data_IF_029301919070
#
_entry.id   IF_029301919070
#
_cell.length_a   1.000
_cell.length_b   1.000
_cell.length_c   1.000
_cell.angle_alpha   90.00
_cell.angle_beta   90.00
_cell.angle_gamma   90.00
#
_symmetry.space_group_name_H-M   'P 1'
#
loop_
_entity.id
_entity.type
_entity.pdbx_description
1 polymer ?
#
# COMPACT_ATOMS: atom_id res chain seq x y z
N UNK A 1 -5.62 -17.91 -5.02
CA UNK A 1 -5.55 -17.48 -5.99
C UNK A 1 -5.19 -18.14 -6.58
N UNK A 2 -3.69 -18.46 -7.38
CA UNK A 2 -2.84 -19.74 -7.96
C UNK A 2 -3.85 -20.95 -8.12
N UNK A 3 -4.39 -21.27 -7.76
CA UNK A 3 -4.85 -22.38 -8.04
C UNK A 3 -6.23 -22.35 -8.84
N UNK A 4 -7.24 -21.51 -8.62
CA UNK A 4 -8.40 -20.89 -9.25
C UNK A 4 -8.22 -20.53 -10.37
N UNK A 5 -7.38 -19.85 -10.91
CA UNK A 5 -7.29 -18.87 -12.43
C UNK A 5 -7.42 -20.06 -13.31
N UNK A 6 -7.87 -19.87 -14.33
CA UNK A 6 -7.61 -20.34 -15.23
C UNK A 6 -6.56 -20.63 -16.44
N UNK A 7 -5.54 -19.72 -15.58
CA UNK A 7 -3.87 -19.97 -16.24
C UNK A 7 -2.84 -20.09 -15.33
N UNK A 8 -1.39 -20.56 -15.45
CA UNK A 8 -0.80 -20.73 -14.28
C UNK A 8 0.07 -19.68 -14.39
N UNK A 9 0.78 -18.76 -13.47
CA UNK A 9 1.74 -17.64 -13.92
C UNK A 9 2.77 -17.93 -12.40
N UNK A 10 4.28 -17.97 -12.51
CA UNK A 10 4.83 -17.77 -11.30
C UNK A 10 3.92 -16.89 -10.14
N UNK A 11 4.09 -17.22 -9.24
CA UNK A 11 3.94 -15.91 -7.72
C UNK A 11 5.62 -15.89 -7.13
N UNK A 12 5.89 -14.97 -6.93
CA UNK A 12 7.01 -14.68 -6.45
C UNK A 12 6.57 -13.53 -4.83
N UNK A 13 6.61 -14.43 -4.03
CA UNK A 13 6.21 -13.81 -2.55
C UNK A 13 7.74 -13.61 -1.66
N UNK A 14 7.38 -12.33 -1.20
CA UNK A 14 8.29 -11.80 0.08
C UNK A 14 7.82 -12.54 1.48
N UNK A 15 8.54 -13.29 1.69
CA UNK A 15 7.66 -13.85 2.80
C UNK A 15 7.92 -13.46 4.37
N UNK A 16 7.10 -12.70 4.43
CA UNK A 16 7.24 -11.66 6.26
C UNK A 16 8.39 -12.67 6.95
N UNK A 17 9.34 -12.27 8.08
CA UNK A 17 9.29 -12.97 9.14
C UNK A 17 9.38 -12.47 10.06
N UNK A 18 9.31 -10.92 10.72
CA UNK A 18 8.88 -10.41 11.65
C UNK A 18 7.10 -10.21 11.82
N UNK A 19 6.00 -10.46 10.58
CA UNK A 19 5.30 -9.75 10.98
C UNK A 19 4.42 -12.02 11.75
N UNK A 20 4.98 -12.38 11.61
CA UNK A 20 4.78 -14.04 11.83
C UNK A 20 4.45 -13.56 13.38
N UNK A 21 4.91 -12.73 14.34
CA UNK A 21 4.20 -12.80 15.79
C UNK A 21 3.74 -11.15 16.13
N UNK A 22 3.50 -10.71 14.72
CA UNK A 22 3.64 -9.14 15.21
C UNK A 22 1.29 -9.16 15.06
N UNK A 23 1.55 -8.95 16.75
CA UNK A 23 0.23 -8.40 16.71
C UNK A 23 -1.20 -7.67 16.26
N UNK A 24 -0.35 -6.81 15.53
CA UNK A 24 -0.86 -5.81 14.44
C UNK A 24 -0.83 -6.39 12.99
N UNK A 25 -0.68 -7.85 12.79
CA UNK A 25 -0.61 -8.67 11.56
C UNK A 25 -1.65 -9.84 11.71
N UNK A 26 -2.97 -9.31 12.40
CA UNK A 26 -3.79 -10.34 12.01
C UNK A 26 -4.79 -10.13 11.49
N UNK A 27 -6.07 -11.29 10.74
CA UNK A 27 -6.68 -11.20 9.83
C UNK A 27 -8.19 -11.53 11.19
N UNK A 28 -9.53 -11.25 10.51
CA UNK A 28 -10.00 -12.00 10.47
C UNK A 28 -10.53 -13.40 10.28
N UNK A 29 -11.52 -14.30 10.08
CA UNK A 29 -12.01 -15.30 9.82
C UNK A 29 -12.67 -14.78 8.47
N UNK A 30 -13.60 -13.73 8.73
CA UNK A 30 -14.62 -13.38 7.55
C UNK A 30 -13.93 -12.88 6.43
N UNK A 31 -12.84 -12.41 6.34
CA UNK A 31 -11.55 -11.72 5.52
C UNK A 31 -10.90 -13.10 4.33
N UNK A 32 -11.48 -14.30 4.95
CA UNK A 32 -10.83 -15.48 4.15
C UNK A 32 -12.10 -16.05 3.82
N UNK A 33 -13.37 -15.93 3.80
CA UNK A 33 -14.66 -16.47 3.86
C UNK A 33 -15.28 -15.26 2.44
N UNK A 34 -15.39 -14.14 2.89
CA UNK A 34 -15.89 -13.25 1.85
C UNK A 34 -14.79 -12.23 1.47
N UNK A 35 -13.73 -12.32 1.56
CA UNK A 35 -12.57 -11.52 1.24
C UNK A 35 -12.31 -11.88 -0.06
N UNK A 36 -11.67 -11.38 -0.79
CA UNK A 36 -10.34 -11.64 -1.94
C UNK A 36 -9.33 -11.29 -1.39
N UNK A 37 -7.82 -11.15 -2.42
CA UNK A 37 -6.50 -11.20 -2.76
C UNK A 37 -6.82 -9.30 -3.16
N UNK A 38 -6.56 -8.55 -2.26
CA UNK A 38 -6.56 -7.38 -2.55
C UNK A 38 -5.10 -6.45 -2.98
N UNK A 39 -5.13 -5.91 -4.00
CA UNK A 39 -3.72 -5.52 -5.14
C UNK A 39 -3.06 -4.14 -4.39
N UNK A 40 -4.16 -3.77 -3.62
CA UNK A 40 -3.52 -2.20 -3.24
C UNK A 40 -4.72 -2.39 -1.82
N UNK A 41 -4.22 -2.25 -0.63
CA UNK A 41 -4.93 -1.57 0.53
C UNK A 41 -4.82 -0.87 0.88
N UNK A 42 -5.86 0.79 0.60
CA UNK A 42 -6.25 1.93 1.11
C UNK A 42 -5.88 1.84 2.39
N UNK A 43 -6.30 3.27 3.10
CA UNK A 43 -5.94 3.53 4.65
C UNK A 43 -7.05 3.08 5.13
N UNK A 44 -6.98 1.99 6.16
CA UNK A 44 -7.59 1.73 7.15
C UNK A 44 -8.07 2.29 8.56
N UNK A 45 -7.36 3.27 8.90
CA UNK A 45 -7.68 4.21 9.96
C UNK A 45 -8.59 4.97 9.58
N UNK A 46 -9.85 5.39 10.72
CA UNK A 46 -10.40 6.95 10.52
C UNK A 46 -9.99 8.16 10.39
N UNK A 47 -9.58 8.26 8.92
CA UNK A 47 -9.22 9.85 8.51
C UNK A 47 -10.38 10.38 7.97
N UNK A 48 -10.16 12.02 7.92
CA UNK A 48 -10.88 12.93 7.21
C UNK A 48 -9.89 13.16 6.39
N UNK A 49 -10.42 12.61 4.99
CA UNK A 49 -9.34 12.18 3.76
C UNK A 49 -9.39 13.81 2.94
N UNK A 50 -10.46 14.67 3.28
CA UNK A 50 -10.07 16.30 2.94
C UNK A 50 -8.97 16.66 3.36
N UNK A 51 -8.37 16.69 4.75
CA UNK A 51 -7.50 16.89 4.81
C UNK A 51 -6.31 16.22 4.83
N UNK A 52 -6.23 15.43 4.45
CA UNK A 52 -4.95 14.43 4.09
C UNK A 52 -3.79 15.47 3.24
N UNK A 53 -3.10 15.65 3.56
CA UNK A 53 -2.04 16.43 3.18
C UNK A 53 -0.89 15.72 1.92
N UNK A 54 -0.87 14.33 2.58
CA UNK A 54 0.52 13.78 2.44
C UNK A 54 0.13 12.19 2.70
N UNK A 55 0.33 11.25 1.02
CA UNK A 55 0.34 9.72 1.38
C UNK A 55 1.22 9.29 1.10
N UNK A 56 1.74 8.33 2.20
CA UNK A 56 2.52 7.40 2.37
C UNK A 56 2.46 6.19 1.48
N UNK A 57 2.75 5.52 0.18
CA UNK A 57 2.79 4.31 -0.34
C UNK A 57 3.90 3.54 0.05
N UNK A 58 3.69 2.18 0.61
CA UNK A 58 4.84 1.11 1.36
C UNK A 58 4.42 0.03 0.78
N UNK A 59 5.37 -0.87 1.11
CA UNK A 59 4.94 -2.35 1.02
C UNK A 59 5.14 -3.50 2.12
N UNK A 60 4.93 -4.43 2.74
CA UNK A 60 5.04 -5.90 3.49
C UNK A 60 5.06 -4.81 4.80
N UNK A 61 6.30 -5.13 5.71
CA UNK A 61 6.05 -4.88 7.14
C UNK A 61 6.55 -3.36 7.74
N UNK A 62 6.89 -2.33 7.00
CA UNK A 62 7.18 -0.76 7.24
C UNK A 62 6.17 -0.27 7.15
N UNK A 63 4.99 -0.45 7.00
CA UNK A 63 3.64 0.03 7.05
C UNK A 63 3.53 -0.07 8.78
N UNK A 64 3.62 -1.01 9.56
CA UNK A 64 3.37 -1.15 10.81
C UNK A 64 4.40 -0.42 11.44
N UNK A 65 5.01 -0.38 11.24
CA UNK A 65 6.28 0.98 11.46
C UNK A 65 5.57 2.10 11.68
N UNK A 66 5.63 2.59 10.02
CA UNK A 66 4.68 3.99 10.04
C UNK A 66 3.74 4.11 10.17
N UNK A 67 2.49 3.43 10.79
CA UNK A 67 1.40 3.41 11.48
C UNK A 67 1.49 3.52 13.01
N UNK A 68 2.59 2.74 13.61
CA UNK A 68 2.99 3.14 15.20
C UNK A 68 3.66 4.54 14.88
N UNK A 69 4.52 5.24 14.33
CA UNK A 69 4.66 6.32 14.32
C UNK A 69 3.94 7.39 14.08
N UNK A 70 2.68 7.48 13.15
CA UNK A 70 1.99 8.30 12.49
C UNK A 70 0.99 7.80 14.11
N UNK A 71 0.89 7.50 14.67
CA UNK A 71 -0.61 7.38 16.16
C UNK A 71 0.64 7.90 17.43
N UNK A 72 1.30 7.25 17.35
CA UNK A 72 2.03 7.80 18.70
C UNK A 72 2.42 9.22 18.64
N UNK A 73 2.69 10.31 17.14
CA UNK A 73 2.42 11.76 17.43
C UNK A 73 1.67 11.97 16.88
N UNK A 74 -0.26 11.12 16.73
CA UNK A 74 -1.17 11.63 16.36
C UNK A 74 -1.47 12.44 15.39
N UNK A 75 -0.88 12.08 13.99
CA UNK A 75 -0.84 13.08 12.61
C UNK A 75 -1.89 12.40 12.08
N UNK A 76 -2.81 13.06 12.00
CA UNK A 76 -4.19 13.05 11.27
C UNK A 76 -4.08 13.10 9.38
N UNK A 77 -3.25 13.72 9.30
CA UNK A 77 -3.45 14.77 7.91
C UNK A 77 -2.59 13.86 6.98
N UNK A 78 -1.91 12.58 7.40
CA UNK A 78 -1.38 11.26 6.19
C UNK A 78 -1.58 10.04 6.39
N UNK A 79 -2.13 9.83 5.35
CA UNK A 79 -2.97 8.54 4.95
C UNK A 79 -1.59 7.33 4.70
N UNK A 80 -1.87 6.48 4.74
CA UNK A 80 -0.64 4.87 4.87
C UNK A 80 -1.20 3.91 3.68
N UNK A 81 -1.19 3.66 2.46
CA UNK A 81 -1.42 2.99 1.53
C UNK A 81 -0.20 1.66 1.19
N UNK A 82 -0.97 0.45 1.12
CA UNK A 82 -0.07 -0.67 1.16
C UNK A 82 -0.33 -1.17 -0.13
N UNK A 83 0.93 -1.32 -0.92
CA UNK A 83 1.32 -2.21 -2.51
C UNK A 83 1.45 -3.67 -2.08
N UNK A 84 0.21 -4.52 -2.46
CA UNK A 84 0.12 -5.56 -1.76
C UNK A 84 0.96 -6.58 -2.78
N UNK A 85 0.95 -6.25 -4.48
CA UNK A 85 1.53 -6.55 -5.79
C UNK A 85 1.69 -5.66 -6.25
N UNK A 86 3.08 -5.42 -7.08
CA UNK A 86 3.72 -4.38 -7.87
C UNK A 86 2.97 -4.14 -9.20
N UNK A 87 2.98 -5.16 -9.91
CA UNK A 87 2.33 -5.29 -11.13
C UNK A 87 0.87 -4.60 -11.60
N UNK A 88 0.31 -4.23 -10.12
CA UNK A 88 -1.08 -3.33 -10.13
C UNK A 88 -0.99 -1.87 -10.03
N UNK A 89 0.46 -1.36 -10.09
CA UNK A 89 0.13 -0.12 -9.74
C UNK A 89 0.07 0.33 -11.83
N UNK A 90 -0.17 -0.59 -12.68
CA UNK A 90 -0.28 -0.35 -14.10
C UNK A 90 -1.81 -0.30 -14.01
N UNK A 91 -2.89 -0.32 -13.35
CA UNK A 91 -4.05 -1.12 -13.42
C UNK A 91 -4.68 0.06 -12.77
N UNK A 92 -6.30 0.22 -12.96
CA UNK A 92 -7.54 0.86 -12.71
C UNK A 92 -8.16 1.12 -10.81
N UNK A 93 -7.23 0.30 -10.60
CA UNK A 93 -7.85 0.33 -8.81
C UNK A 93 -7.30 1.36 -8.65
N UNK A 94 -5.33 1.29 -8.38
CA UNK A 94 -4.94 2.63 -8.43
C UNK A 94 -5.83 3.82 -8.42
N UNK A 95 -5.90 4.40 -10.21
CA UNK A 95 -6.81 5.53 -9.90
C UNK A 95 -7.79 5.54 -9.72
N UNK A 96 -8.79 4.97 -9.06
CA UNK A 96 -10.05 4.87 -8.23
C UNK A 96 -9.82 5.10 -6.51
N UNK A 97 -8.39 4.97 -6.03
CA UNK A 97 -8.15 5.20 -4.75
C UNK A 97 -7.64 6.92 -4.98
N UNK A 98 -7.08 6.99 -5.94
CA UNK A 98 -6.58 8.48 -5.87
C UNK A 98 -7.59 9.50 -6.11
N UNK A 99 -8.76 9.03 -7.18
CA UNK A 99 -9.76 10.08 -6.63
C UNK A 99 -10.54 10.67 -5.22
N UNK A 100 -10.19 9.38 -4.14
CA UNK A 100 -10.72 9.90 -3.39
C UNK A 100 -10.32 10.47 -1.85
N UNK A 101 -8.73 11.42 -2.61
CA UNK A 101 -7.93 11.82 -1.92
C UNK A 101 -7.86 13.44 -2.26
N UNK A 102 -7.68 14.67 -1.72
CA UNK A 102 -7.47 15.54 -2.22
C UNK A 102 -6.93 15.95 -3.78
N UNK A 103 -6.83 16.82 -4.88
CA UNK A 103 -6.35 16.69 -6.13
C UNK A 103 -4.68 17.99 -5.13
N UNK A 104 -3.56 17.31 -6.26
CA UNK A 104 -2.33 17.86 -5.76
C UNK A 104 -1.85 17.06 -4.59
N UNK A 105 -2.45 16.28 -3.83
CA UNK A 105 -2.25 15.73 -2.33
C UNK A 105 -0.20 15.10 -2.90
N UNK A 106 0.41 15.35 -1.89
CA UNK A 106 1.84 14.94 -1.78
C UNK A 106 1.74 13.45 -1.86
N UNK A 107 2.69 12.53 -2.45
CA UNK A 107 2.56 11.19 -3.08
C UNK A 107 4.16 10.75 -2.77
N UNK A 108 4.76 9.96 -1.39
CA UNK A 108 6.09 9.84 -1.12
C UNK A 108 6.03 7.80 -1.10
N UNK A 109 6.79 7.55 -2.22
CA UNK A 109 7.19 5.64 -1.73
C UNK A 109 8.04 5.51 0.03
N UNK A 110 7.97 5.29 0.59
CA UNK A 110 8.39 4.59 1.80
C UNK A 110 9.06 2.76 1.63
N UNK A 111 10.19 2.89 1.56
CA UNK A 111 10.97 1.44 1.90
C UNK A 111 11.73 1.55 2.43
N UNK A 112 11.95 0.48 3.41
CA UNK A 112 13.37 -0.25 4.20
C UNK A 112 14.76 -0.25 3.70
N UNK A 113 14.30 -0.75 2.41
CA UNK A 113 15.29 -1.39 1.17
C UNK A 113 16.39 0.01 0.82
N UNK A 114 17.82 0.53 0.42
CA UNK A 114 18.21 0.80 0.12
C UNK A 114 17.99 1.24 -1.70
N UNK A 115 18.08 2.35 -1.62
CA UNK A 115 17.51 3.34 -3.11
C UNK A 115 17.63 2.58 -4.19
N UNK A 116 18.50 2.01 -4.68
CA UNK A 116 19.16 1.18 -5.46
C UNK A 116 18.23 -0.18 -5.31
N UNK A 117 17.82 -0.42 -4.36
CA UNK A 117 16.91 -2.10 -3.75
C UNK A 117 15.68 -2.20 -4.05
N UNK A 118 15.46 -3.29 -3.51
CA UNK A 118 13.64 -2.98 -3.49
C UNK A 118 12.86 -2.78 -4.32
N UNK A 119 11.89 -2.29 -4.55
CA UNK A 119 10.90 -2.00 -5.48
C UNK A 119 11.26 -0.13 -6.27
N UNK A 120 11.65 0.68 -5.83
CA UNK A 120 11.58 1.55 -6.05
C UNK A 120 12.85 2.01 -7.17
N UNK A 121 13.60 1.03 -7.78
CA UNK A 121 13.84 1.22 -8.82
C UNK A 121 13.05 0.95 -10.41
N UNK A 122 12.38 0.02 -10.18
CA UNK A 122 10.92 -0.36 -10.99
C UNK A 122 9.54 0.67 -11.06
N UNK A 123 9.11 1.16 -9.46
CA UNK A 123 8.14 1.74 -9.05
C UNK A 123 8.26 3.73 -9.16
N UNK A 124 9.67 4.23 -9.36
CA UNK A 124 9.86 5.51 -8.70
C UNK A 124 9.54 6.24 -9.85
N UNK A 125 10.02 5.95 -11.25
CA UNK A 125 9.07 6.41 -12.19
C UNK A 125 8.25 6.33 -12.96
N UNK A 126 7.33 5.46 -12.25
CA UNK A 126 5.41 4.75 -12.66
C UNK A 126 4.82 5.54 -12.20
N UNK A 127 4.86 6.23 -10.60
CA UNK A 127 4.48 6.62 -9.29
C UNK A 127 3.60 7.69 -10.09
N UNK A 128 4.53 8.66 -10.51
CA UNK A 128 3.63 9.82 -11.25
C UNK A 128 2.29 9.52 -12.31
N UNK A 129 2.72 8.17 -13.34
CA UNK A 129 1.96 8.25 -14.71
C UNK A 129 0.39 7.22 -13.93
N UNK A 130 0.71 6.70 -12.28
CA UNK A 130 -0.69 6.45 -12.18
C UNK A 130 -1.56 6.90 -11.34
N UNK A 131 -0.76 8.10 -11.32
CA UNK A 131 -1.43 9.11 -10.16
C UNK A 131 -1.39 10.39 -10.61
N UNK A 132 -1.28 10.91 -11.45
CA UNK A 132 -1.16 12.11 -12.50
C UNK A 132 -2.06 13.27 -11.52
N UNK A 133 -2.96 13.06 -10.81
CA UNK A 133 -4.03 13.91 -10.00
C UNK A 133 -3.03 14.21 -8.24
N UNK A 134 -2.05 14.18 -8.03
CA UNK A 134 -1.13 14.00 -7.33
C UNK A 134 0.60 14.54 -7.75
N UNK A 135 1.23 15.63 -6.68
CA UNK A 135 2.22 15.81 -6.81
C UNK A 135 3.33 14.56 -6.33
N UNK A 136 4.22 14.99 -6.67
CA UNK A 136 5.75 14.28 -6.54
C UNK A 136 6.14 14.78 -5.15
#
# INVERSE_FOLDING_TARGET
RQMRRNFRKPLIIMAPKSLLRNKMAVSRLEEFSGGQFEEIIDETSKLDRSRVRRVLICSGKVYYELLAEREKNRITDIAILRLEQYLSVLRRPAHGIARTYPRGVEMVWVQEEPRNNGVYPFIGAKLHYHWPECRN
#
